data_IF_376169326296
#
_entry.id   IF_376169326296
#
_cell.length_a   1.000
_cell.length_b   1.000
_cell.length_c   1.000
_cell.angle_alpha   90.00
_cell.angle_beta   90.00
_cell.angle_gamma   90.00
#
_symmetry.space_group_name_H-M   'P 1'
#
loop_
_entity.id
_entity.type
_entity.pdbx_description
1 polymer ?
#
# COMPACT_ATOMS: atom_id res chain seq x y z
N UNK A 1 21.14 -12.65 -5.97
CA UNK A 1 22.38 -11.43 -5.47
C UNK A 1 21.37 -10.59 -4.62
N UNK A 2 22.51 -10.38 -3.57
CA UNK A 2 21.15 -9.93 -1.80
C UNK A 2 22.26 -8.51 -1.61
N UNK A 3 21.55 -7.16 -2.07
CA UNK A 3 22.45 -6.21 -1.46
C UNK A 3 22.37 -5.42 0.03
N UNK A 4 23.24 -5.02 0.07
CA UNK A 4 23.43 -4.34 1.82
C UNK A 4 23.65 -2.97 1.67
N UNK A 5 22.80 -2.38 2.26
CA UNK A 5 23.04 -1.09 2.38
C UNK A 5 23.35 -0.74 3.81
N UNK A 6 24.78 0.20 4.03
CA UNK A 6 25.62 0.73 5.03
C UNK A 6 25.00 1.98 5.09
N UNK A 7 24.39 2.13 6.40
CA UNK A 7 23.91 3.53 6.74
C UNK A 7 24.79 4.00 8.08
N UNK A 8 25.48 5.30 7.83
CA UNK A 8 25.95 6.28 8.67
C UNK A 8 24.76 7.01 9.12
N UNK A 9 24.58 7.14 10.73
CA UNK A 9 22.96 7.79 10.39
C UNK A 9 23.88 9.46 11.29
N UNK A 10 22.56 9.62 11.78
CA UNK A 10 22.91 11.50 12.31
C UNK A 10 23.10 12.40 11.27
N UNK A 11 23.01 12.41 10.31
CA UNK A 11 23.36 13.46 8.79
C UNK A 11 21.86 14.09 8.52
N UNK A 12 21.36 15.04 9.15
CA UNK A 12 20.38 15.65 8.73
C UNK A 12 19.71 15.65 7.15
N UNK A 13 18.68 15.12 7.07
CA UNK A 13 18.31 14.69 5.40
C UNK A 13 17.55 16.03 5.20
N UNK A 14 18.04 17.14 4.08
CA UNK A 14 17.49 18.08 3.73
C UNK A 14 17.39 18.20 1.69
N UNK A 15 16.35 18.79 1.55
CA UNK A 15 16.06 18.69 -0.43
C UNK A 15 14.73 18.60 -0.39
N UNK A 16 14.82 17.77 -2.21
CA UNK A 16 13.60 17.61 -2.63
C UNK A 16 13.57 16.20 -2.82
N UNK A 17 11.99 15.75 -2.69
CA UNK A 17 11.96 14.29 -3.40
C UNK A 17 10.48 14.34 -3.94
N UNK A 18 10.29 13.66 -5.20
CA UNK A 18 8.96 13.48 -5.63
C UNK A 18 8.70 12.15 -5.69
N UNK A 19 7.37 12.13 -5.35
CA UNK A 19 6.32 10.65 -4.79
C UNK A 19 4.93 10.90 -6.36
N UNK A 20 5.26 9.65 -6.91
CA UNK A 20 4.54 9.12 -7.86
C UNK A 20 3.38 8.52 -7.68
N UNK A 21 3.23 7.94 -8.26
CA UNK A 21 1.40 7.28 -7.86
C UNK A 21 1.73 6.16 -6.91
N UNK A 22 0.08 6.07 -6.68
CA UNK A 22 0.20 5.20 -5.23
C UNK A 22 0.26 3.63 -5.21
N UNK A 23 1.52 3.08 -5.20
CA UNK A 23 1.29 1.30 -5.05
C UNK A 23 0.26 0.70 -4.97
N UNK A 24 -0.99 1.07 -3.96
CA UNK A 24 -2.30 0.95 -3.73
C UNK A 24 -3.44 1.01 -4.53
N UNK A 25 -2.82 1.93 -5.72
CA UNK A 25 -3.80 2.13 -6.66
C UNK A 25 -3.49 1.63 -8.20
N UNK A 26 -2.08 2.08 -8.60
CA UNK A 26 -2.01 2.13 -9.64
C UNK A 26 -1.74 0.54 -10.24
N UNK A 27 -1.67 -0.55 -9.79
CA UNK A 27 -1.76 -1.80 -10.03
C UNK A 27 -2.50 -2.27 -10.14
N UNK A 28 -3.91 -1.77 -9.83
CA UNK A 28 -5.41 -1.90 -10.08
C UNK A 28 -6.31 -1.46 -10.93
N UNK A 29 -5.63 -0.06 -11.22
CA UNK A 29 -5.76 0.71 -12.32
C UNK A 29 -5.54 -0.03 -13.80
N UNK A 30 -4.04 -0.59 -13.77
CA UNK A 30 -3.74 -1.47 -14.65
C UNK A 30 -4.45 -2.44 -14.68
N UNK A 31 -4.90 -3.38 -13.81
CA UNK A 31 -5.89 -4.48 -14.08
C UNK A 31 -7.68 -4.07 -14.47
N UNK A 32 -7.96 -2.74 -13.95
CA UNK A 32 -9.25 -1.67 -14.69
C UNK A 32 -8.92 -1.86 -16.17
N UNK A 33 -8.31 -1.86 -17.01
CA UNK A 33 -8.08 -2.06 -18.06
C UNK A 33 -8.43 -3.00 -18.74
N UNK A 34 -8.34 -4.64 -18.37
CA UNK A 34 -9.02 -5.65 -19.23
C UNK A 34 -10.34 -5.48 -19.14
N UNK A 35 -11.55 -4.31 -18.41
CA UNK A 35 -12.65 -4.54 -18.80
C UNK A 35 -13.09 -3.58 -19.49
N UNK A 36 -12.41 -2.78 -20.40
CA UNK A 36 -12.41 -1.85 -21.58
C UNK A 36 -12.27 -2.90 -23.05
N UNK A 37 -12.57 -2.11 -23.79
CA UNK A 37 -12.35 -2.50 -25.17
C UNK A 37 -11.65 -1.96 -25.90
N UNK A 38 -11.34 -0.42 -25.26
CA UNK A 38 -10.25 0.25 -26.14
C UNK A 38 -8.98 0.56 -25.32
N UNK A 39 -7.95 1.25 -25.82
CA UNK A 39 -7.10 1.55 -25.15
C UNK A 39 -6.94 2.40 -23.80
N UNK A 40 -6.15 1.98 -22.83
CA UNK A 40 -6.23 2.56 -21.98
C UNK A 40 -4.99 3.25 -21.72
N UNK A 41 -4.45 4.84 -20.79
CA UNK A 41 -3.84 5.82 -20.84
C UNK A 41 -3.68 5.88 -19.11
N UNK A 42 -2.37 5.30 -18.40
CA UNK A 42 -2.36 5.59 -16.86
C UNK A 42 -1.01 6.28 -17.01
N UNK A 43 -1.17 7.69 -16.26
CA UNK A 43 0.25 8.59 -16.05
C UNK A 43 0.46 8.47 -14.52
N UNK A 44 1.70 8.95 -13.81
CA UNK A 44 2.26 9.09 -12.93
C UNK A 44 1.97 8.16 -12.61
N UNK A 45 3.18 6.75 -13.31
CA UNK A 45 3.11 5.11 -12.72
C UNK A 45 4.17 5.38 -11.95
N UNK A 46 4.88 4.80 -10.66
CA UNK A 46 6.24 4.49 -10.18
C UNK A 46 6.69 3.48 -10.97
N UNK A 47 7.82 3.74 -10.65
CA UNK A 47 8.86 2.12 -10.86
C UNK A 47 9.07 1.16 -9.62
N UNK A 48 7.79 0.39 -9.45
CA UNK A 48 8.20 -0.60 -8.54
C UNK A 48 7.68 -1.74 -8.30
N UNK A 49 8.00 -3.05 -8.31
CA UNK A 49 8.10 -4.63 -8.73
C UNK A 49 6.79 -4.81 -8.26
N UNK A 50 6.02 -4.27 -8.27
CA UNK A 50 4.19 -4.46 -7.97
C UNK A 50 3.88 -3.85 -9.09
N UNK A 51 4.12 -2.93 -9.97
CA UNK A 51 3.95 -2.48 -11.23
C UNK A 51 4.73 -3.37 -12.36
N UNK A 52 5.82 -4.07 -12.24
CA UNK A 52 6.29 -4.64 -13.48
C UNK A 52 5.67 -6.57 -13.15
N UNK A 53 5.00 -7.24 -12.09
CA UNK A 53 4.69 -7.94 -11.71
C UNK A 53 3.38 -7.55 -12.62
N UNK A 54 2.80 -6.66 -12.36
CA UNK A 54 1.07 -6.70 -12.63
C UNK A 54 1.00 -6.46 -14.44
N UNK A 55 2.20 -5.45 -15.34
CA UNK A 55 2.68 -5.92 -15.94
C UNK A 55 3.15 -7.20 -17.03
N UNK A 56 3.86 -7.89 -16.31
CA UNK A 56 4.02 -9.55 -16.96
C UNK A 56 2.63 -10.44 -17.13
N UNK A 57 1.94 -9.90 -15.54
CA UNK A 57 0.52 -10.94 -15.61
C UNK A 57 -0.19 -10.38 -16.68
N UNK A 58 -0.48 -9.05 -17.29
CA UNK A 58 -1.38 -8.96 -18.18
C UNK A 58 -0.90 -9.34 -19.41
N UNK A 59 -0.07 -9.33 -19.86
CA UNK A 59 0.59 -9.59 -20.94
C UNK A 59 0.75 -10.66 -20.91
N UNK A 60 1.02 -11.64 -20.35
CA UNK A 60 0.21 -13.28 -20.71
C UNK A 60 -0.71 -13.61 -20.72
N UNK A 61 -2.04 -12.71 -20.12
CA UNK A 61 -3.04 -12.47 -20.56
C UNK A 61 -3.89 -12.18 -21.85
N UNK A 62 -2.42 -11.81 -22.98
CA UNK A 62 -2.84 -10.94 -24.18
C UNK A 62 -2.63 -9.28 -24.03
N UNK A 63 -2.96 -8.74 -23.09
CA UNK A 63 -3.02 -7.36 -22.91
C UNK A 63 -1.36 -6.87 -23.21
N UNK A 64 -1.44 -5.82 -24.65
CA UNK A 64 -0.52 -4.85 -24.79
C UNK A 64 0.03 -3.51 -24.25
N UNK A 65 1.30 -3.84 -23.30
CA UNK A 65 1.52 -2.94 -22.48
C UNK A 65 2.88 -2.02 -22.89
N UNK A 66 2.58 -0.93 -23.21
CA UNK A 66 3.45 -0.39 -23.69
C UNK A 66 3.86 1.22 -22.39
N UNK A 67 5.47 1.10 -22.21
CA UNK A 67 6.11 2.11 -21.35
C UNK A 67 6.33 3.51 -21.93
N UNK A 68 5.76 4.32 -22.15
CA UNK A 68 6.28 5.91 -22.53
C UNK A 68 8.24 5.94 -21.74
N UNK A 69 8.99 6.09 -22.32
CA UNK A 69 10.60 5.91 -22.22
C UNK A 69 10.64 7.21 -21.47
N UNK A 70 9.84 8.52 -21.34
CA UNK A 70 10.34 9.78 -21.67
C UNK A 70 9.60 10.11 -20.14
N UNK A 71 7.62 9.89 -19.95
CA UNK A 71 7.61 10.08 -18.43
C UNK A 71 7.28 9.25 -17.96
N UNK A 72 7.00 7.55 -18.17
CA UNK A 72 7.06 6.61 -18.16
C UNK A 72 5.69 5.89 -17.91
N UNK A 73 4.84 6.93 -18.61
CA UNK A 73 3.47 6.37 -18.59
C UNK A 73 3.05 4.92 -19.32
N UNK A 74 1.90 4.79 -19.12
CA UNK A 74 1.67 3.21 -19.57
C UNK A 74 0.27 3.36 -20.13
N UNK A 75 0.42 2.36 -21.64
CA UNK A 75 -0.56 2.68 -22.66
C UNK A 75 -1.05 1.23 -22.37
N UNK A 76 -2.09 0.78 -22.08
CA UNK A 76 -2.86 -0.73 -21.54
C UNK A 76 -3.47 -1.36 -22.99
N UNK A 77 -3.35 -1.97 -23.55
CA UNK A 77 -4.48 -2.35 -25.15
C UNK A 77 -5.08 -3.62 -24.80
N UNK A 78 -6.20 -4.19 -24.41
CA UNK A 78 -6.73 -5.36 -23.85
C UNK A 78 -7.13 -6.30 -25.08
N UNK A 79 -7.25 -5.64 -26.43
CA UNK A 79 -7.89 -6.34 -27.55
C UNK A 79 -7.29 -7.57 -28.05
N UNK A 80 -6.18 -8.40 -27.26
CA UNK A 80 -5.96 -10.04 -27.44
C UNK A 80 -6.09 -10.14 -26.44
N UNK A 81 -7.14 -9.87 -25.20
CA UNK A 81 -7.23 -10.64 -24.15
C UNK A 81 -7.57 -12.15 -24.37
N UNK A 82 -6.74 -12.82 -23.75
CA UNK A 82 -6.50 -14.71 -23.73
C UNK A 82 -6.38 -15.60 -22.47
N UNK A 83 -7.27 -16.41 -22.34
CA UNK A 83 -6.35 -17.37 -21.52
C UNK A 83 -4.86 -17.77 -21.38
N UNK A 84 -4.19 -17.31 -20.18
CA UNK A 84 -2.88 -17.69 -20.37
C UNK A 84 -2.78 -19.29 -19.33
N UNK A 85 -1.73 -19.88 -19.72
CA UNK A 85 -1.54 -21.19 -19.19
C UNK A 85 -1.14 -21.16 -17.53
N UNK A 86 -1.82 -22.18 -16.71
CA UNK A 86 -1.60 -22.47 -15.47
C UNK A 86 0.27 -22.08 -14.99
N UNK A 87 1.05 -23.22 -15.79
CA UNK A 87 2.13 -23.10 -15.50
C UNK A 87 2.55 -21.50 -16.24
N UNK A 88 2.79 -20.54 -16.59
CA UNK A 88 3.12 -19.47 -16.77
C UNK A 88 2.67 -18.73 -15.65
N UNK A 89 1.42 -18.52 -14.70
CA UNK A 89 0.89 -17.90 -13.95
C UNK A 89 1.62 -18.07 -12.90
N UNK A 90 1.91 -19.76 -12.59
CA UNK A 90 2.72 -20.25 -11.62
C UNK A 90 4.23 -19.30 -11.11
N UNK A 91 4.57 -19.18 -12.70
CA UNK A 91 6.15 -18.45 -12.62
C UNK A 91 6.36 -17.33 -12.02
N UNK A 92 4.55 -16.76 -11.36
CA UNK A 92 4.71 -15.74 -10.69
C UNK A 92 3.96 -15.88 -9.11
N UNK A 93 3.81 -17.26 -8.55
CA UNK A 93 3.48 -17.59 -7.42
C UNK A 93 4.21 -17.25 -6.03
N UNK A 94 3.61 -16.44 -5.38
CA UNK A 94 4.40 -16.01 -4.37
C UNK A 94 4.81 -14.71 -4.68
N UNK A 95 4.54 -14.23 -5.87
CA UNK A 95 5.08 -12.96 -6.22
C UNK A 95 4.46 -11.63 -5.36
N UNK A 96 2.88 -11.42 -5.47
CA UNK A 96 2.25 -10.31 -5.29
C UNK A 96 0.87 -11.11 -4.99
N UNK A 97 0.22 -10.50 -4.15
CA UNK A 97 -1.45 -10.58 -3.97
C UNK A 97 -2.35 -10.40 -4.98
N UNK A 98 -1.93 -9.38 -5.52
CA UNK A 98 -2.37 -8.57 -7.28
C UNK A 98 -3.33 -9.71 -7.86
N UNK A 99 -2.90 -10.93 -7.67
CA UNK A 99 -3.62 -11.56 -8.80
C UNK A 99 -4.69 -12.49 -8.20
N UNK A 100 -5.37 -12.41 -7.17
CA UNK A 100 -6.62 -12.26 -7.01
C UNK A 100 -7.78 -11.34 -7.62
N UNK A 101 -7.05 -10.11 -7.62
CA UNK A 101 -7.86 -9.12 -8.23
C UNK A 101 -8.39 -8.90 -10.03
N UNK A 102 -7.18 -10.08 -10.90
CA UNK A 102 -7.64 -9.87 -11.94
C UNK A 102 -8.99 -11.17 -12.17
N UNK A 103 -9.14 -11.75 -10.98
CA UNK A 103 -10.84 -12.51 -11.33
C UNK A 103 -11.99 -12.09 -11.83
N UNK A 104 -12.74 -10.87 -11.37
CA UNK A 104 -13.42 -10.31 -11.91
C UNK A 104 -13.35 -9.73 -13.61
N UNK A 105 -12.45 -8.91 -13.86
CA UNK A 105 -11.76 -8.40 -15.46
C UNK A 105 -11.62 -9.48 -16.33
N UNK A 106 -11.16 -10.76 -15.83
CA UNK A 106 -11.06 -12.07 -16.76
C UNK A 106 -12.22 -12.88 -16.64
N UNK A 107 -12.81 -13.05 -15.96
CA UNK A 107 -14.04 -13.42 -16.28
C UNK A 107 -14.92 -12.75 -17.24
N UNK A 108 -15.01 -11.58 -17.25
CA UNK A 108 -15.96 -10.65 -17.93
C UNK A 108 -14.98 -10.53 -19.14
N UNK A 109 -13.88 -10.87 -19.41
CA UNK A 109 -13.18 -10.63 -20.91
C UNK A 109 -12.87 -12.17 -21.53
N UNK A 110 -12.75 -13.31 -20.37
CA UNK A 110 -12.78 -14.86 -21.17
C UNK A 110 -13.31 -15.80 -20.42
N UNK A 111 -13.98 -15.05 -19.84
CA UNK A 111 -15.08 -16.33 -19.06
C UNK A 111 -14.43 -17.21 -17.96
N UNK A 112 -13.17 -17.32 -17.44
CA UNK A 112 -12.37 -17.82 -16.26
C UNK A 112 -11.22 -17.10 -15.85
N UNK A 113 -10.84 -17.49 -14.87
CA UNK A 113 -9.63 -16.78 -14.09
C UNK A 113 -8.82 -17.68 -13.23
N UNK A 114 -7.32 -18.09 -13.71
CA UNK A 114 -6.68 -18.93 -12.36
C UNK A 114 -5.79 -18.14 -11.93
N UNK A 115 -6.02 -18.42 -10.19
CA UNK A 115 -5.52 -17.95 -9.28
C UNK A 115 -3.79 -19.05 -8.77
N UNK A 116 -3.05 -18.23 -9.18
CA UNK A 116 -1.56 -19.11 -8.28
C UNK A 116 -1.52 -19.02 -6.92
N UNK A 117 -0.71 -19.70 -5.46
CA UNK A 117 -0.59 -19.57 -4.68
C UNK A 117 -0.33 -18.30 -4.17
N UNK A 118 -0.72 -17.49 -3.21
CA UNK A 118 -0.51 -16.03 -3.38
C UNK A 118 0.70 -15.54 -2.11
N UNK A 119 1.85 -14.79 -2.55
CA UNK A 119 2.61 -14.33 -1.85
C UNK A 119 2.14 -12.91 -1.26
N UNK A 120 3.29 -12.26 -0.72
CA UNK A 120 3.28 -10.59 -0.41
C UNK A 120 3.87 -10.40 0.65
N UNK A 121 3.67 -9.51 2.05
CA UNK A 121 4.34 -9.19 3.14
C UNK A 121 3.91 -9.70 4.01
N UNK A 122 4.91 -10.38 5.08
CA UNK A 122 4.03 -11.32 5.76
C UNK A 122 4.06 -10.53 7.39
N UNK A 123 2.93 -9.60 7.15
CA UNK A 123 1.96 -8.93 8.25
C UNK A 123 0.69 -9.38 9.30
N UNK A 124 0.43 -10.81 8.76
CA UNK A 124 -0.41 -11.89 9.11
C UNK A 124 -1.23 -12.43 8.21
N UNK A 125 -1.88 -13.72 8.36
CA UNK A 125 -2.55 -13.70 7.58
C UNK A 125 -2.89 -13.89 6.25
N UNK A 126 -3.30 -12.83 6.41
CA UNK A 126 -4.42 -11.63 5.49
C UNK A 126 -5.02 -13.19 4.30
N UNK A 127 -6.05 -13.98 4.79
CA UNK A 127 -6.43 -14.42 4.35
C UNK A 127 -7.32 -13.91 3.10
N UNK A 128 -8.25 -14.44 1.64
CA UNK A 128 -8.63 -14.23 0.60
C UNK A 128 -10.18 -14.51 0.84
N UNK A 129 -10.67 -14.95 1.49
CA UNK A 129 -11.93 -15.42 1.67
C UNK A 129 -13.11 -14.16 1.64
N UNK A 130 -12.97 -13.24 1.90
CA UNK A 130 -13.76 -12.13 1.21
C UNK A 130 -13.45 -11.93 0.04
N UNK A 131 -12.22 -12.01 -0.70
CA UNK A 131 -12.54 -12.21 -2.59
C UNK A 131 -13.00 -13.17 -2.98
N UNK A 132 -13.03 -14.26 -2.34
CA UNK A 132 -13.98 -15.63 -3.17
C UNK A 132 -15.53 -15.43 -2.58
N UNK A 133 -15.59 -15.33 -1.51
CA UNK A 133 -17.13 -14.97 -1.13
C UNK A 133 -17.46 -13.78 -1.85
N UNK A 134 -17.30 -12.94 -2.57
CA UNK A 134 -17.51 -11.75 -3.13
C UNK A 134 -17.59 -12.64 -4.64
N UNK A 135 -16.55 -13.03 -5.44
CA UNK A 135 -17.07 -13.63 -6.33
C UNK A 135 -18.17 -14.60 -6.39
N UNK A 136 -18.25 -15.15 -5.06
CA UNK A 136 -19.21 -16.23 -4.85
C UNK A 136 -20.97 -15.54 -4.84
N UNK A 137 -21.11 -14.34 -4.65
CA UNK A 137 -22.49 -13.44 -4.33
C UNK A 137 -22.51 -13.12 -5.77
N UNK A 138 -21.64 -12.98 -6.73
CA UNK A 138 -21.83 -12.62 -7.98
C UNK A 138 -22.26 -13.55 -9.28
N UNK A 139 -21.74 -15.19 -8.14
CA UNK A 139 -22.96 -15.94 -9.13
C UNK A 139 -21.44 -16.87 -9.69
N UNK A 140 -20.47 -16.85 -9.36
CA UNK A 140 -19.04 -17.68 -10.25
C UNK A 140 -18.74 -19.13 -9.15
N UNK A 141 -18.20 -19.96 -9.93
CA UNK A 141 -17.73 -20.58 -9.73
C UNK A 141 -16.48 -20.88 -8.71
N UNK A 142 -15.95 -21.59 -7.49
CA UNK A 142 -14.75 -21.44 -7.44
C UNK A 142 -14.35 -22.64 -7.16
N UNK A 143 -13.44 -23.21 -7.62
CA UNK A 143 -12.39 -24.63 -7.31
C UNK A 143 -11.07 -24.92 -7.47
N UNK A 144 -10.56 -25.22 -6.04
CA UNK A 144 -9.41 -25.90 -5.80
C UNK A 144 -8.75 -26.59 -6.63
N UNK A 145 -7.27 -26.52 -7.48
CA UNK A 145 -6.88 -26.98 -8.54
C UNK A 145 -5.78 -27.15 -7.87
N UNK A 146 -4.82 -28.52 -8.60
CA UNK A 146 -3.19 -28.26 -8.40
C UNK A 146 -2.74 -26.94 -8.45
N UNK A 147 -1.73 -26.43 -7.72
CA UNK A 147 -0.69 -25.24 -7.67
C UNK A 147 -1.82 -23.63 -7.63
N UNK A 148 -3.23 -23.71 -7.39
CA UNK A 148 -4.15 -22.38 -7.22
C UNK A 148 -5.63 -23.04 -7.11
N UNK A 149 -6.64 -21.64 -7.40
CA UNK A 149 -7.74 -21.56 -7.41
C UNK A 149 -7.95 -21.49 -8.96
N UNK A 150 -8.88 -22.17 -9.43
CA UNK A 150 -10.07 -21.71 -10.70
C UNK A 150 -10.97 -21.50 -10.27
N UNK A 151 -11.64 -20.19 -11.07
CA UNK A 151 -12.65 -19.52 -10.85
C UNK A 151 -13.40 -19.31 -12.38
N UNK A 152 -14.27 -19.69 -12.65
CA UNK A 152 -15.23 -19.49 -13.82
C UNK A 152 -17.48 -18.92 -13.46
N UNK A 153 -17.68 -18.01 -14.54
CA UNK A 153 -18.79 -17.63 -14.31
C UNK A 153 -19.15 -18.07 -15.62
N UNK A 154 -20.15 -19.08 -15.94
CA UNK A 154 -20.40 -20.13 -16.80
C UNK A 154 -21.81 -18.96 -17.20
N UNK A 155 -22.23 -18.40 -16.68
CA UNK A 155 -23.53 -17.70 -16.65
C UNK A 155 -23.48 -16.00 -16.75
N UNK A 156 -22.32 -15.74 -16.79
CA UNK A 156 -21.98 -14.22 -16.16
C UNK A 156 -21.89 -14.01 -14.89
N UNK A 157 -21.21 -12.58 -14.55
CA UNK A 157 -21.37 -12.25 -13.48
C UNK A 157 -22.79 -11.35 -12.82
N UNK A 158 -23.63 -11.24 -12.12
CA UNK A 158 -24.76 -10.80 -11.89
C UNK A 158 -24.82 -10.07 -10.75
N UNK A 159 -25.36 -8.77 -10.68
CA UNK A 159 -25.76 -7.93 -9.62
C UNK A 159 -25.87 -8.49 -8.06
N UNK A 160 -25.61 -7.91 -7.55
CA UNK A 160 -25.56 -8.68 -6.22
C UNK A 160 -25.49 -7.45 -4.69
N UNK A 161 -26.56 -7.89 -3.33
CA UNK A 161 -26.10 -7.14 -2.16
C UNK A 161 -25.04 -7.96 -1.16
N UNK A 162 -23.88 -6.64 -1.19
CA UNK A 162 -23.15 -7.11 -0.62
C UNK A 162 -22.59 -6.76 0.99
N UNK A 163 -22.58 -7.20 1.96
CA UNK A 163 -22.59 -6.59 3.20
C UNK A 163 -20.60 -6.88 3.28
N UNK A 164 -20.04 -5.65 4.09
CA UNK A 164 -18.33 -6.24 4.34
C UNK A 164 -19.00 -6.19 5.52
N UNK A 165 -18.43 -7.04 6.68
CA UNK A 165 -18.09 -7.41 8.06
C UNK A 165 -17.04 -6.57 8.35
N UNK A 166 -16.19 -5.56 7.48
CA UNK A 166 -15.12 -5.07 7.99
C UNK A 166 -14.72 -4.02 6.43
N UNK A 167 -14.53 -2.68 6.55
CA UNK A 167 -13.79 -2.15 5.46
C UNK A 167 -12.88 -2.54 4.78
N UNK A 168 -12.79 -3.92 3.97
CA UNK A 168 -11.44 -4.06 3.54
C UNK A 168 -11.49 -3.60 2.05
N UNK A 169 -10.25 -3.15 2.08
CA UNK A 169 -10.02 -2.62 0.84
C UNK A 169 -9.60 -3.40 -0.32
N UNK A 170 -9.32 -4.60 -0.19
CA UNK A 170 -9.27 -5.63 -1.67
C UNK A 170 -10.50 -6.30 -1.87
N UNK A 171 -11.22 -6.06 -0.76
CA UNK A 171 -12.62 -6.67 -1.43
C UNK A 171 -13.51 -5.71 -1.91
N UNK A 172 -13.33 -4.35 -1.51
CA UNK A 172 -14.12 -3.41 -2.49
C UNK A 172 -13.35 -3.34 -3.71
N UNK A 173 -12.35 -3.53 -3.60
CA UNK A 173 -11.35 -3.51 -4.79
C UNK A 173 -12.22 -4.68 -5.90
N UNK A 174 -12.45 -5.98 -5.53
CA UNK A 174 -12.96 -6.68 -5.96
C UNK A 174 -14.51 -6.67 -5.98
N UNK A 175 -15.17 -6.44 -5.83
CA UNK A 175 -16.60 -5.76 -5.94
C UNK A 175 -16.53 -4.95 -6.68
N UNK A 176 -15.38 -3.38 -6.98
CA UNK A 176 -15.73 -2.75 -8.16
C UNK A 176 -15.03 -2.88 -9.45
N UNK A 177 -14.48 -3.95 -9.48
CA UNK A 177 -14.06 -4.59 -10.43
C UNK A 177 -14.42 -6.03 -11.07
N UNK A 178 -15.15 -6.31 -10.08
CA UNK A 178 -16.69 -7.37 -10.85
C UNK A 178 -17.68 -7.02 -11.32
N UNK A 179 -18.39 -5.66 -10.27
CA UNK A 179 -19.44 -5.56 -10.32
C UNK A 179 -19.45 -4.54 -12.07
N UNK A 180 -18.82 -3.65 -12.26
CA UNK A 180 -19.04 -2.40 -13.68
C UNK A 180 -19.29 -3.17 -14.55
N UNK A 181 -19.20 -4.65 -14.72
CA UNK A 181 -20.01 -5.24 -16.26
C UNK A 181 -20.89 -6.62 -15.75
N UNK A 182 -21.11 -6.51 -14.41
CA UNK A 182 -21.99 -7.93 -13.74
C UNK A 182 -23.57 -7.17 -14.61
N UNK A 183 -24.31 -8.22 -14.67
CA UNK A 183 -25.52 -8.10 -15.40
C UNK A 183 -26.73 -7.08 -13.66
N UNK A 184 -26.80 -6.30 -14.28
CA UNK A 184 -27.83 -5.71 -13.08
C UNK A 184 -27.49 -5.02 -11.90
N UNK A 185 -27.64 -4.79 -10.84
CA UNK A 185 -27.38 -3.99 -9.32
C UNK A 185 -26.79 -4.62 -8.85
N UNK A 186 -25.63 -4.11 -8.44
CA UNK A 186 -24.52 -4.44 -6.96
C UNK A 186 -24.45 -3.46 -5.92
N UNK A 187 -24.82 -3.86 -4.42
CA UNK A 187 -25.15 -2.95 -3.56
C UNK A 187 -24.05 -3.30 -2.56
N UNK A 188 -23.16 -2.19 -2.26
CA UNK A 188 -22.12 -2.99 -1.42
C UNK A 188 -22.22 -2.17 -0.24
N UNK A 189 -21.89 -2.28 0.84
CA UNK A 189 -22.28 -1.61 1.85
C UNK A 189 -21.12 -2.21 3.14
N UNK A 190 -20.42 -1.23 3.94
CA UNK A 190 -18.92 -1.71 4.74
C UNK A 190 -18.25 -1.05 4.03
N UNK A 191 -18.23 -0.45 2.83
CA UNK A 191 -16.68 -0.25 2.06
C UNK A 191 -16.03 0.23 2.32
N UNK A 192 -14.50 -0.54 2.15
CA UNK A 192 -13.13 0.80 2.03
C UNK A 192 -13.61 2.50 1.56
N UNK A 193 -12.90 3.65 1.87
CA UNK A 193 -13.79 4.35 1.26
C UNK A 193 -12.52 5.24 0.97
N UNK A 194 -10.76 4.95 1.30
CA UNK A 194 -9.73 5.45 1.21
C UNK A 194 -9.45 6.05 0.00
N UNK A 195 -8.49 7.12 -0.09
CA UNK A 195 -8.62 7.84 -1.37
C UNK A 195 -8.09 7.24 -2.40
N UNK A 196 -7.40 5.85 -2.47
CA UNK A 196 -7.29 5.02 -3.25
C UNK A 196 -8.39 4.62 -4.37
N UNK A 197 -9.39 3.92 -3.55
CA UNK A 197 -10.47 3.34 -3.75
C UNK A 197 -11.37 4.46 -4.29
N UNK A 198 -11.01 6.00 -4.16
CA UNK A 198 -12.20 6.95 -4.64
C UNK A 198 -11.57 6.72 -5.94
N UNK A 199 -10.00 7.11 -6.27
CA UNK A 199 -9.33 7.02 -7.62
C UNK A 199 -9.90 6.08 -8.74
N UNK A 200 -9.70 4.85 -8.11
CA UNK A 200 -10.36 3.80 -8.53
C UNK A 200 -11.82 3.57 -9.35
N UNK A 201 -12.43 3.93 -8.46
CA UNK A 201 -14.16 4.70 -8.80
C UNK A 201 -13.76 5.70 -9.74
N UNK A 202 -13.03 6.67 -9.69
CA UNK A 202 -13.05 7.27 -10.82
C UNK A 202 -12.05 7.13 -12.33
N UNK A 203 -11.35 6.19 -12.15
CA UNK A 203 -10.93 5.09 -13.36
C UNK A 203 -12.11 4.35 -14.26
N UNK A 204 -12.90 3.49 -13.37
CA UNK A 204 -14.14 3.12 -14.29
C UNK A 204 -15.35 4.01 -14.18
N UNK A 205 -15.10 5.07 -13.82
CA UNK A 205 -16.37 5.74 -14.37
C UNK A 205 -16.02 6.68 -15.47
N UNK A 206 -14.49 6.79 -16.21
CA UNK A 206 -13.92 7.24 -16.97
C UNK A 206 -13.94 6.47 -18.26
N UNK A 207 -14.15 5.13 -17.48
CA UNK A 207 -14.36 4.33 -18.45
C UNK A 207 -15.63 3.90 -19.15
N UNK A 208 -16.76 4.51 -18.07
CA UNK A 208 -18.09 4.43 -18.55
C UNK A 208 -18.91 3.76 -17.11
N UNK A 209 -18.61 3.36 -16.49
CA UNK A 209 -19.17 2.85 -15.48
C UNK A 209 -20.30 3.40 -14.92
N UNK A 210 -21.35 3.13 -14.21
CA UNK A 210 -22.23 3.61 -13.37
C UNK A 210 -21.86 3.52 -11.86
N UNK A 211 -21.48 3.98 -10.84
CA UNK A 211 -21.26 4.04 -9.77
C UNK A 211 -21.40 5.46 -8.73
N UNK A 212 -21.89 5.24 -8.13
CA UNK A 212 -22.04 6.35 -7.14
C UNK A 212 -21.82 6.06 -5.29
N UNK A 213 -21.33 6.68 -4.80
CA UNK A 213 -20.54 6.47 -3.41
C UNK A 213 -21.80 7.30 -2.62
N UNK A 214 -21.73 6.27 -1.55
CA UNK A 214 -22.96 7.17 -0.05
C UNK A 214 -22.26 7.28 0.63
N UNK A 215 -22.66 8.51 2.01
CA UNK A 215 -21.42 8.51 3.10
C UNK A 215 -21.59 7.44 3.98
N UNK A 216 -22.11 6.77 4.29
CA UNK A 216 -22.24 5.78 5.15
C UNK A 216 -21.98 4.29 4.51
N UNK A 217 -20.87 4.79 3.95
CA UNK A 217 -20.00 3.54 3.17
C UNK A 217 -20.76 2.48 2.37
N UNK A 218 -21.68 3.07 1.66
CA UNK A 218 -22.55 2.40 0.85
C UNK A 218 -22.22 2.54 -0.44
N UNK A 219 -21.66 1.71 -1.62
CA UNK A 219 -21.11 1.51 -3.42
C UNK A 219 -22.48 1.27 -3.71
N UNK A 220 -23.18 2.13 -4.78
CA UNK A 220 -23.88 1.05 -5.78
C UNK A 220 -23.20 1.44 -7.18
N UNK A 221 -23.45 -0.17 -7.80
CA UNK A 221 -22.81 -0.23 -9.15
C UNK A 221 -23.95 -0.24 -10.01
N UNK A 222 -24.13 -0.05 -10.76
CA UNK A 222 -25.22 -0.29 -12.29
C UNK A 222 -24.21 -1.25 -13.48
N UNK A 223 -24.37 -2.28 -13.45
CA UNK A 223 -23.19 -3.14 -14.42
C UNK A 223 -23.60 -2.50 -15.91
N UNK A 224 -22.66 -2.48 -16.55
CA UNK A 224 -22.73 -2.13 -17.87
C UNK A 224 -22.10 -2.85 -19.19
N UNK A 225 -22.78 -2.62 -20.54
CA UNK A 225 -22.30 -4.11 -20.77
C UNK A 225 -21.10 -4.11 -21.54
N UNK A 226 -20.67 -2.59 -21.83
CA UNK A 226 -19.33 -2.68 -22.71
C UNK A 226 -18.65 -0.95 -21.83
N UNK A 227 -17.66 -1.42 -21.59
CA UNK A 227 -16.84 0.09 -21.30
C UNK A 227 -15.66 0.39 -22.35
N UNK A 228 -15.27 1.53 -21.96
CA UNK A 228 -14.06 1.88 -23.06
C UNK A 228 -12.54 2.03 -22.12
N UNK A 229 -11.65 2.67 -22.71
CA UNK A 229 -10.43 2.85 -22.23
C UNK A 229 -10.46 4.34 -20.86
N UNK A 230 -9.46 4.27 -20.68
CA UNK A 230 -9.42 5.53 -20.11
C UNK A 230 -8.38 6.27 -20.22
N UNK A 231 -7.97 7.20 -19.89
CA UNK A 231 -7.13 8.52 -19.82
C UNK A 231 -6.74 8.99 -17.83
N UNK A 232 -6.21 8.62 -17.15
CA UNK A 232 -6.22 8.87 -16.06
C UNK A 232 -4.64 9.37 -15.49
N UNK A 233 -4.48 10.44 -14.53
CA UNK A 233 -3.35 10.13 -13.79
C UNK A 233 -3.83 9.96 -11.86
N UNK A 234 -2.90 8.71 -11.76
CA UNK A 234 -2.66 8.26 -10.56
C UNK A 234 -2.62 9.34 -9.55
N UNK A 235 -3.24 9.31 -8.20
CA UNK A 235 -3.18 9.86 -7.33
C UNK A 235 -1.47 9.63 -6.79
N UNK A 236 -0.53 10.43 -5.98
CA UNK A 236 0.44 10.66 -5.42
C UNK A 236 0.44 9.17 -4.39
N UNK A 237 1.39 8.77 -4.16
CA UNK A 237 1.50 7.52 -2.85
C UNK A 237 2.02 8.42 -1.49
N UNK A 238 0.52 8.75 -0.54
CA UNK A 238 0.61 9.11 0.89
C UNK A 238 1.44 8.13 1.68
N UNK A 239 1.33 6.99 1.42
CA UNK A 239 2.10 6.37 2.57
C UNK A 239 3.82 6.78 2.26
N UNK A 240 3.98 7.05 0.65
CA UNK A 240 5.84 6.66 0.60
C UNK A 240 5.75 8.79 1.36
N UNK A 241 4.61 9.35 1.11
CA UNK A 241 5.16 10.66 1.48
C UNK A 241 5.09 10.76 2.90
N UNK A 242 4.25 10.07 3.73
CA UNK A 242 4.26 9.85 5.05
C UNK A 242 5.59 9.59 5.87
N UNK A 243 6.64 8.53 5.20
CA UNK A 243 7.27 8.03 5.31
C UNK A 243 8.71 9.32 4.90
N UNK A 244 8.91 9.77 4.18
CA UNK A 244 9.65 11.12 4.15
C UNK A 244 9.26 12.13 5.16
N UNK A 245 8.08 12.23 4.92
CA UNK A 245 7.54 13.24 6.60
C UNK A 245 8.51 12.93 7.67
N UNK A 246 8.38 11.72 8.10
CA UNK A 246 8.89 10.80 9.16
C UNK A 246 10.17 10.66 9.45
N UNK A 247 10.95 10.48 8.32
CA UNK A 247 12.39 10.88 8.20
C UNK A 247 12.92 12.44 8.18
N UNK A 248 12.20 13.43 7.74
CA UNK A 248 12.06 14.39 7.92
C UNK A 248 12.34 15.08 9.27
N UNK A 249 11.47 14.43 9.81
CA UNK A 249 11.60 14.66 11.54
C UNK A 249 12.54 13.84 12.48
N UNK A 250 12.82 12.94 12.21
CA UNK A 250 13.85 11.91 12.95
C UNK A 250 15.23 12.48 13.08
N UNK A 251 15.67 12.93 11.23
CA UNK A 251 17.33 13.34 11.18
C UNK A 251 17.30 14.86 11.77
N UNK A 252 16.04 15.62 11.89
CA UNK A 252 16.04 16.76 12.23
C UNK A 252 16.66 17.79 11.14
N UNK A 253 15.92 16.94 9.96
CA UNK A 253 15.77 17.49 8.65
C UNK A 253 15.03 18.36 8.12
N UNK A 254 14.82 18.81 6.68
CA UNK A 254 13.94 19.66 5.95
C UNK A 254 13.80 19.14 4.46
N UNK A 255 12.91 18.08 4.37
CA UNK A 255 12.47 17.72 3.35
C UNK A 255 11.16 18.40 2.58
N UNK A 256 10.68 18.64 1.08
CA UNK A 256 10.28 19.15 0.23
C UNK A 256 9.69 17.98 -0.27
N UNK A 257 8.44 17.40 -0.02
CA UNK A 257 7.94 16.07 -0.52
C UNK A 257 6.40 16.81 -1.98
N UNK A 258 7.35 16.98 -2.99
CA UNK A 258 6.39 16.73 -3.95
C UNK A 258 5.82 15.90 -4.45
N UNK A 259 4.51 15.99 -4.73
CA UNK A 259 2.90 15.12 -4.89
C UNK A 259 2.44 14.99 -3.63
N UNK A 260 2.69 15.31 -2.75
CA UNK A 260 1.92 15.07 -1.15
C UNK A 260 0.92 16.01 -1.40
N UNK A 261 -0.06 15.41 -1.27
CA UNK A 261 -1.45 16.26 -1.23
C UNK A 261 -2.02 16.12 0.37
N UNK A 262 -2.40 17.43 0.79
CA UNK A 262 -2.96 17.96 1.96
C UNK A 262 -4.33 16.90 2.27
N UNK A 263 -5.29 16.64 1.34
CA UNK A 263 -6.54 16.07 1.02
C UNK A 263 -6.50 14.98 1.77
N UNK A 264 -5.49 14.35 0.91
CA UNK A 264 -5.34 12.84 1.17
C UNK A 264 -4.55 12.12 2.30
N UNK A 265 -4.01 13.11 3.13
CA UNK A 265 -2.99 12.90 4.71
C UNK A 265 -3.43 13.57 5.63
N UNK A 266 -4.98 13.89 5.35
CA UNK A 266 -5.01 15.02 6.45
C UNK A 266 -4.70 14.45 8.18
N UNK A 267 -5.30 13.51 8.65
CA UNK A 267 -5.47 12.53 10.12
C UNK A 267 -3.82 12.72 10.40
N UNK A 268 -2.84 12.37 8.94
CA UNK A 268 -1.21 11.89 9.34
C UNK A 268 -0.86 13.63 9.77
N UNK A 269 -1.39 14.66 8.98
CA UNK A 269 -0.20 16.29 9.19
C UNK A 269 -1.31 16.35 10.59
N UNK A 270 -2.15 15.95 10.84
CA UNK A 270 -3.19 16.53 12.56
C UNK A 270 -1.87 16.20 13.27
N UNK A 271 -1.98 14.37 13.25
CA UNK A 271 -0.90 13.87 14.54
C UNK A 271 0.57 14.32 14.65
N UNK A 272 0.95 14.32 12.82
CA UNK A 272 2.62 15.09 12.31
C UNK A 272 2.78 16.62 13.56
N UNK A 273 1.97 17.16 13.44
CA UNK A 273 1.84 18.90 14.07
C UNK A 273 1.54 18.55 15.60
N UNK A 274 1.07 17.56 16.09
CA UNK A 274 0.92 17.24 17.44
C UNK A 274 2.14 16.26 17.96
N UNK A 275 3.24 15.78 17.21
CA UNK A 275 4.44 15.30 18.09
C UNK A 275 5.26 16.15 17.65
N UNK A 276 5.38 17.51 17.16
CA UNK A 276 5.94 18.39 17.00
C UNK A 276 6.82 18.90 15.63
N UNK A 277 6.73 18.66 14.50
CA UNK A 277 6.67 18.13 13.29
C UNK A 277 6.34 20.23 12.74
N UNK A 278 6.96 20.56 12.10
CA UNK A 278 6.70 21.83 10.92
C UNK A 278 6.28 21.32 9.74
N UNK A 279 5.45 21.72 9.25
CA UNK A 279 4.89 21.57 7.88
C UNK A 279 4.75 23.12 7.17
N UNK A 280 4.78 22.93 5.26
CA UNK A 280 4.03 24.43 4.71
C UNK A 280 3.66 23.53 3.78
N UNK A 281 2.46 23.63 3.42
CA UNK A 281 1.65 22.93 2.48
C UNK A 281 1.31 23.98 1.38
N UNK A 282 2.02 23.38 0.05
CA UNK A 282 1.95 24.04 -1.29
C UNK A 282 1.21 23.52 -2.28
N UNK A 283 1.19 24.30 -3.17
CA UNK A 283 0.32 23.46 -4.61
C UNK A 283 0.90 22.54 -4.63
N UNK A 284 2.01 22.09 -5.21
CA UNK A 284 2.41 21.09 -5.75
C UNK A 284 3.14 20.16 -5.02
N UNK A 285 3.08 20.09 -3.46
CA UNK A 285 3.31 19.38 -2.14
C UNK A 285 3.89 20.15 -0.91
N UNK A 286 4.23 19.15 0.10
CA UNK A 286 4.02 19.78 1.01
C UNK A 286 5.68 19.78 2.03
N UNK A 287 6.45 21.19 2.08
CA UNK A 287 7.50 20.98 3.05
C UNK A 287 7.71 20.27 4.47
N UNK A 288 8.22 19.40 4.84
CA UNK A 288 7.59 18.44 6.48
C UNK A 288 9.69 19.03 6.92
N UNK A 289 9.61 19.25 8.48
CA UNK A 289 10.97 19.76 8.86
C UNK A 289 10.65 19.59 10.23
N UNK A 290 11.72 19.40 10.65
CA UNK A 290 11.84 19.84 12.42
C UNK A 290 12.03 20.71 13.05
N UNK A 291 11.39 21.44 13.98
CA UNK A 291 11.12 22.69 14.29
C UNK A 291 12.35 23.16 15.30
N UNK A 292 13.16 22.48 15.80
CA UNK A 292 14.25 22.60 16.56
C UNK A 292 14.39 22.44 18.12
N UNK A 293 12.58 22.00 18.01
CA UNK A 293 12.27 21.58 19.51
C UNK A 293 12.27 20.29 19.93
N UNK A 294 11.66 19.61 21.21
CA UNK A 294 11.94 18.80 21.82
C UNK A 294 10.29 17.87 21.25
N UNK A 295 10.14 16.74 20.56
CA UNK A 295 9.39 16.21 20.26
C UNK A 295 8.17 15.55 21.46
N UNK A 296 7.16 15.90 21.38
CA UNK A 296 6.07 15.17 22.25
C UNK A 296 5.50 13.73 22.00
N UNK A 297 5.23 13.07 23.21
CA UNK A 297 4.51 11.73 22.72
C UNK A 297 2.96 11.83 22.99
N UNK A 298 2.37 10.66 22.46
CA UNK A 298 0.98 10.70 21.63
C UNK A 298 0.50 9.21 22.10
N UNK A 299 -0.87 9.37 22.35
CA UNK A 299 -2.02 8.46 22.03
C UNK A 299 -2.48 8.17 20.85
N UNK A 300 -2.01 6.81 20.42
CA UNK A 300 -2.51 7.30 18.91
C UNK A 300 -3.41 5.62 18.68
N UNK A 301 -4.57 5.37 17.79
CA UNK A 301 -4.67 4.26 17.33
C UNK A 301 -4.95 4.67 15.90
N UNK A 302 -4.59 3.19 15.22
CA UNK A 302 -4.82 2.97 13.77
C UNK A 302 -6.24 2.55 13.74
N UNK A 303 -6.41 3.16 12.70
CA UNK A 303 -8.04 2.92 12.18
C UNK A 303 -8.24 2.77 10.12
N UNK A 304 -9.37 2.57 10.02
CA UNK A 304 -9.96 2.35 8.93
C UNK A 304 -9.75 3.94 7.81
N UNK A 305 -9.87 4.31 7.27
CA UNK A 305 -10.45 5.64 6.60
C UNK A 305 -11.70 6.28 6.71
N UNK A 306 -11.75 7.94 7.39
CA UNK A 306 -10.58 8.45 7.46
C UNK A 306 -9.54 8.70 8.98
N UNK A 307 -9.32 7.32 9.69
CA UNK A 307 -8.89 7.28 10.73
C UNK A 307 -7.25 7.49 10.44
N UNK A 308 -6.60 6.90 11.50
CA UNK A 308 -4.64 7.02 10.95
C UNK A 308 -4.24 5.82 10.87
N UNK A 309 -4.07 5.48 9.12
CA UNK A 309 -3.86 4.66 8.54
C UNK A 309 -2.70 3.88 9.52
N UNK A 310 -2.75 2.11 8.93
CA UNK A 310 -1.64 1.51 9.51
C UNK A 310 -0.73 2.07 8.91
N UNK A 311 -0.44 1.92 7.74
CA UNK A 311 0.56 1.78 7.05
C UNK A 311 2.32 3.30 7.60
N UNK A 312 1.11 4.27 7.99
CA UNK A 312 1.86 5.26 8.49
C UNK A 312 2.33 4.99 10.30
N UNK A 313 1.96 4.30 10.50
CA UNK A 313 2.08 3.62 12.33
C UNK A 313 3.82 3.87 11.89
N UNK A 314 4.22 2.59 11.24
CA UNK A 314 5.83 1.79 12.29
C UNK A 314 7.24 3.83 11.49
N UNK A 315 7.27 3.72 10.20
CA UNK A 315 7.84 5.17 10.42
C UNK A 315 7.36 6.69 11.67
N UNK A 316 6.20 6.47 11.88
CA UNK A 316 5.82 7.44 12.91
C UNK A 316 6.03 6.86 14.29
N UNK A 317 6.31 5.51 14.71
CA UNK A 317 6.76 4.96 15.63
C UNK A 317 8.33 5.89 16.22
N UNK A 318 8.78 5.07 14.90
CA UNK A 318 10.15 5.56 14.88
C UNK A 318 10.92 7.13 15.39
N UNK A 319 9.85 8.03 14.95
CA UNK A 319 9.54 9.42 15.47
C UNK A 319 9.37 9.28 17.56
N UNK A 320 8.59 8.67 17.43
CA UNK A 320 7.93 8.70 18.73
C UNK A 320 9.33 8.28 19.59
N UNK A 321 10.09 7.27 19.42
CA UNK A 321 11.55 6.60 20.28
C UNK A 321 12.18 8.15 20.30
N UNK A 322 12.45 8.73 19.60
CA UNK A 322 12.66 10.53 19.71
C UNK A 322 11.90 12.06 20.67
N UNK A 323 10.46 11.17 21.55
CA UNK A 323 9.38 12.32 21.65
C UNK A 323 9.62 12.18 23.90
N UNK A 324 9.47 12.95 24.48
CA UNK A 324 10.33 13.47 25.47
C UNK A 324 8.68 12.87 26.18
N UNK A 325 8.32 11.68 26.98
CA UNK A 325 7.81 10.83 27.49
C UNK A 325 7.31 9.84 26.95
N UNK A 326 6.29 9.46 27.45
CA UNK A 326 5.53 7.98 26.70
C UNK A 326 4.26 8.11 25.95
N UNK A 327 4.45 7.47 24.48
CA UNK A 327 3.23 7.27 23.81
C UNK A 327 2.96 6.06 23.71
N UNK A 328 1.72 5.75 23.55
CA UNK A 328 1.08 4.21 23.16
C UNK A 328 0.40 4.22 21.64
N UNK A 329 0.85 3.21 21.38
CA UNK A 329 0.26 3.41 19.78
C UNK A 329 -0.76 1.74 19.86
N UNK A 330 -1.71 2.00 19.62
CA UNK A 330 -2.78 0.81 19.32
C UNK A 330 -3.09 0.70 17.83
N UNK A 331 -2.84 -0.55 17.51
CA UNK A 331 -3.11 -1.53 15.88
C UNK A 331 -3.81 -2.20 16.27
N UNK A 332 -5.40 -1.86 14.92
CA UNK A 332 -6.55 -2.29 15.27
C UNK A 332 -7.10 -2.88 13.64
N UNK A 333 -5.96 -2.99 12.65
CA UNK A 333 -5.65 -2.92 11.48
C UNK A 333 -5.70 -4.37 10.80
N UNK A 334 -4.38 -4.68 11.64
CA UNK A 334 -3.93 -5.94 11.65
C UNK A 334 -3.05 -6.71 12.49
N UNK A 335 -3.00 -8.14 12.33
CA UNK A 335 -2.90 -8.97 13.49
C UNK A 335 -1.43 -8.61 14.46
N UNK A 336 -0.45 -8.80 13.25
CA UNK A 336 1.27 -8.56 13.41
C UNK A 336 2.06 -7.43 13.17
N UNK A 337 1.63 -6.38 13.32
CA UNK A 337 2.20 -5.08 12.78
C UNK A 337 3.40 -4.07 13.55
N UNK A 338 3.52 -4.93 14.71
CA UNK A 338 4.80 -4.59 15.33
C UNK A 338 5.90 -5.37 15.79
N UNK A 339 6.08 -6.57 14.50
CA UNK A 339 7.21 -7.47 14.53
C UNK A 339 8.38 -6.70 14.33
N UNK A 340 8.23 -4.95 13.08
CA UNK A 340 9.67 -4.05 13.22
C UNK A 340 10.19 -3.43 14.20
N UNK A 341 9.54 -3.53 15.60
CA UNK A 341 10.38 -3.05 16.68
C UNK A 341 11.19 -3.94 17.32
N UNK A 342 10.99 -4.78 17.11
CA UNK A 342 12.06 -6.17 17.77
C UNK A 342 13.93 -5.24 17.10
N UNK A 343 13.86 -5.00 15.82
CA UNK A 343 15.22 -3.69 15.71
C UNK A 343 15.19 -2.93 16.42
N UNK A 344 14.34 -1.80 16.34
CA UNK A 344 14.54 -0.75 16.72
C UNK A 344 15.05 -1.08 18.39
N UNK A 345 13.94 -2.09 19.24
CA UNK A 345 14.89 -2.54 20.67
C UNK A 345 16.12 -2.95 20.41
N UNK A 346 16.81 -3.37 19.55
CA UNK A 346 17.87 -4.18 19.37
C UNK A 346 18.90 -2.46 18.90
N UNK A 347 17.99 -1.46 18.54
CA UNK A 347 18.91 0.01 18.05
C UNK A 347 18.93 0.85 19.25
N UNK A 348 18.15 0.62 20.47
CA UNK A 348 18.17 0.69 22.07
C UNK A 348 16.97 1.38 22.44
N UNK A 349 15.79 1.62 21.16
CA UNK A 349 14.35 1.95 21.97
C UNK A 349 13.94 1.53 22.64
N UNK A 350 13.39 2.26 23.41
CA UNK A 350 12.59 1.45 25.02
C UNK A 350 11.21 1.14 24.43
N UNK A 351 10.75 -0.05 23.98
CA UNK A 351 9.47 -0.61 23.56
C UNK A 351 8.86 -1.26 24.16
N UNK A 352 7.28 -1.51 24.38
CA UNK A 352 7.23 -2.44 25.07
C UNK A 352 5.69 -2.67 24.05
N UNK A 353 5.66 -4.51 23.82
CA UNK A 353 4.10 -4.85 22.95
C UNK A 353 3.55 -5.67 23.57
N UNK A 354 2.09 -5.17 23.90
CA UNK A 354 1.38 -5.66 24.49
C UNK A 354 0.26 -6.30 23.49
N UNK A 355 -0.79 -7.62 24.44
CA UNK A 355 -1.72 -8.12 23.59
C UNK A 355 -2.92 -7.70 24.37
N UNK A 356 -2.91 -6.27 25.04
CA UNK A 356 -4.56 -5.35 25.40
C UNK A 356 -4.06 -4.36 24.49
N UNK A 357 -5.75 -4.18 24.31
CA UNK A 357 -6.17 -3.25 23.89
C UNK A 357 -5.78 -1.93 24.88
N UNK A 358 -4.94 -0.93 24.71
CA UNK A 358 -4.31 0.13 24.91
C UNK A 358 -5.33 1.00 24.63
N UNK A 359 -6.13 1.37 23.60
CA UNK A 359 -6.88 1.90 22.79
C UNK A 359 -8.41 2.22 23.16
N UNK A 360 -8.64 3.07 22.99
CA UNK A 360 -10.30 3.54 22.96
C UNK A 360 -10.91 2.59 21.84
N UNK A 361 -10.58 2.47 20.95
CA UNK A 361 -11.65 1.95 19.50
C UNK A 361 -11.18 0.53 19.60
N UNK A 362 -12.45 0.23 19.26
CA UNK A 362 -12.80 -1.38 19.18
C UNK A 362 -11.71 -2.38 18.26
N UNK A 363 -11.01 -3.11 18.51
CA UNK A 363 -10.34 -3.79 17.62
C UNK A 363 -10.62 -5.12 17.78
N UNK A 364 -10.80 -5.70 16.50
CA UNK A 364 -10.97 -7.21 15.90
C UNK A 364 -10.36 -8.40 16.58
N UNK A 365 -9.19 -7.47 17.18
CA UNK A 365 -8.14 -8.42 17.64
C UNK A 365 -8.07 -8.41 19.35
N UNK A 366 -8.94 -7.97 20.04
CA UNK A 366 -9.09 -8.13 21.70
C UNK A 366 -9.58 -9.04 22.04
N UNK A 367 -9.49 -10.29 21.57
CA UNK A 367 -10.50 -11.63 21.79
C UNK A 367 -8.89 -12.73 20.87
N UNK A 368 -8.37 -12.25 20.71
CA UNK A 368 -6.96 -13.05 20.22
C UNK A 368 -6.10 -12.77 20.49
N UNK A 369 -4.66 -13.41 20.57
CA UNK A 369 -3.71 -13.34 21.04
C UNK A 369 -2.76 -12.83 20.59
N UNK A 370 -2.62 -11.51 19.76
CA UNK A 370 -1.75 -10.84 18.54
C UNK A 370 -1.42 -9.63 19.47
N UNK A 371 0.16 -9.40 19.41
CA UNK A 371 0.92 -8.03 19.78
C UNK A 371 0.37 -6.82 18.80
N UNK A 372 -0.82 -5.95 19.99
CA UNK A 372 -1.34 -4.85 18.99
C UNK A 372 -1.34 -3.37 19.53
N UNK A 373 -0.70 -3.71 20.69
CA UNK A 373 -0.29 -2.35 21.35
C UNK A 373 1.57 -2.32 21.61
N UNK A 374 1.39 -0.64 21.58
CA UNK A 374 3.18 -0.77 21.36
C UNK A 374 3.20 0.78 22.96
N UNK A 375 3.91 0.57 24.18
CA UNK A 375 4.51 1.44 24.80
C UNK A 375 5.72 1.71 24.55
N UNK A 376 6.13 3.18 23.98
CA UNK A 376 7.24 3.71 23.85
C UNK A 376 7.43 4.78 24.66
N UNK A 377 8.85 4.58 25.55
CA UNK A 377 9.56 5.55 26.28
C UNK A 377 10.53 6.49 25.63
N UNK A 378 10.69 7.72 25.37
CA UNK A 378 11.54 8.14 24.98
C UNK A 378 11.70 9.37 25.66
N UNK A 379 12.99 10.34 25.15
CA UNK A 379 13.60 9.93 24.09
C UNK A 379 14.53 9.43 24.44
N UNK A 380 14.94 8.35 23.22
CA UNK A 380 16.55 7.01 22.84
C UNK A 380 17.04 7.32 22.07
N UNK A 381 18.46 7.45 22.62
CA UNK A 381 19.43 7.58 21.83
C UNK A 381 19.68 5.82 20.55
N UNK A 382 19.27 6.46 19.62
CA UNK A 382 19.62 4.82 18.49
C UNK A 382 20.73 4.72 18.20
N UNK A 383 21.21 3.52 18.53
CA UNK A 383 22.71 3.16 18.13
C UNK A 383 22.31 2.26 16.83
N UNK A 384 23.45 2.29 15.78
CA UNK A 384 23.98 1.36 14.90
C UNK A 384 24.03 0.10 14.80
N UNK A 385 23.28 -0.72 14.23
CA UNK A 385 23.49 -2.43 14.46
C UNK A 385 22.93 -3.10 13.21
N UNK A 386 23.27 -4.24 12.95
CA UNK A 386 22.50 -5.05 11.83
C UNK A 386 20.96 -5.32 11.50
N UNK A 387 20.16 -4.92 10.36
CA UNK A 387 19.30 -5.10 10.31
C UNK A 387 18.62 -5.65 9.40
N UNK A 388 17.63 -6.80 9.29
CA UNK A 388 17.19 -7.17 8.90
C UNK A 388 15.73 -6.66 7.97
N UNK A 389 15.30 -6.43 6.79
CA UNK A 389 13.74 -6.14 6.29
C UNK A 389 12.98 -6.92 6.23
N UNK A 390 12.06 -7.22 7.36
CA UNK A 390 10.68 -7.75 7.58
C UNK A 390 9.58 -8.02 6.53
N UNK A 391 9.18 -6.62 6.12
CA UNK A 391 8.26 -5.92 5.07
C UNK A 391 8.65 -4.86 4.54
N UNK A 392 7.76 -4.72 3.72
CA UNK A 392 7.73 -3.22 2.63
C UNK A 392 7.65 -1.82 3.76
N UNK A 393 6.98 -1.88 4.41
CA UNK A 393 7.03 -0.64 5.29
C UNK A 393 7.75 -0.56 6.54
N UNK A 394 7.76 -1.78 7.30
CA UNK A 394 8.97 -1.82 8.64
C UNK A 394 10.12 -1.89 8.37
N UNK A 395 10.45 -2.36 6.89
CA UNK A 395 11.76 -1.93 6.10
C UNK A 395 12.30 -0.45 6.07
N UNK A 396 11.22 0.60 5.23
CA UNK A 396 11.37 1.79 5.40
C UNK A 396 11.63 2.31 7.02
N UNK A 397 10.48 1.97 7.73
CA UNK A 397 11.02 2.25 9.10
C UNK A 397 12.37 2.29 9.77
N UNK A 398 12.91 0.95 9.30
CA UNK A 398 14.26 0.33 9.98
C UNK A 398 15.17 1.33 8.83
N UNK A 399 14.77 1.94 7.79
CA UNK A 399 16.28 2.64 7.34
C UNK A 399 15.92 4.20 7.97
N UNK A 400 14.97 4.66 7.85
CA UNK A 400 14.78 5.83 9.16
C UNK A 400 15.28 5.95 10.46
N UNK A 401 15.47 4.73 10.76
CA UNK A 401 16.08 4.29 12.21
C UNK A 401 17.18 4.38 12.46
N UNK A 402 18.07 3.66 11.03
CA UNK A 402 19.18 3.86 10.94
C UNK A 402 19.86 5.13 10.36
N UNK A 403 19.12 6.04 9.96
CA UNK A 403 19.38 7.58 9.47
C UNK A 403 19.63 8.31 10.80
N UNK A 404 18.66 8.21 11.65
CA UNK A 404 18.65 8.35 12.52
C UNK A 404 19.81 8.40 14.29
N UNK A 405 20.19 6.86 13.23
CA UNK A 405 21.10 6.29 15.00
C UNK A 405 22.68 7.00 14.92
N UNK A 406 23.25 6.70 15.89
CA UNK A 406 24.22 7.04 16.00
C UNK A 406 25.40 5.97 15.72
N UNK A 407 26.02 6.12 14.72
CA UNK A 407 27.18 4.92 14.15
C UNK A 407 26.71 4.09 13.17
N UNK A 408 27.11 3.46 12.74
CA UNK A 408 26.92 2.62 11.75
C UNK A 408 25.67 1.31 11.51
N UNK A 409 24.43 1.15 10.65
CA UNK A 409 23.58 0.37 10.56
C UNK A 409 23.91 -0.44 9.45
N UNK A 410 23.71 -1.96 9.42
CA UNK A 410 23.83 -2.04 8.10
C UNK A 410 22.78 -2.82 8.04
N UNK A 411 21.90 -2.76 6.44
CA UNK A 411 20.69 -3.14 6.40
C UNK A 411 20.74 -4.16 5.02
N UNK A 412 19.87 -5.38 5.44
CA UNK A 412 19.90 -6.62 4.44
C UNK A 412 18.41 -6.73 3.68
N UNK A 413 18.12 -7.05 2.84
CA UNK A 413 16.54 -7.34 2.37
C UNK A 413 16.28 -6.33 1.53
N UNK A 414 16.58 -4.81 1.55
CA UNK A 414 16.35 -3.83 0.96
C UNK A 414 15.68 -4.14 -0.75
N UNK A 415 15.72 -5.28 -1.12
CA UNK A 415 14.70 -5.82 -2.21
C UNK A 415 12.90 -5.73 -2.15
N UNK A 416 12.87 -5.48 -0.82
CA UNK A 416 11.28 -5.66 -0.16
C UNK A 416 10.94 -4.29 -0.71
N UNK A 417 12.02 -3.13 0.02
CA UNK A 417 11.67 -1.98 0.03
C UNK A 417 11.04 -1.63 -1.70
N UNK A 418 12.15 -2.09 -2.46
CA UNK A 418 11.77 -1.66 -4.10
C UNK A 418 9.98 -2.17 -4.63
N UNK A 419 9.56 -2.87 -3.76
CA UNK A 419 7.83 -3.57 -4.24
C UNK A 419 6.87 -2.17 -3.53
N UNK A 420 7.60 -1.09 -3.23
CA UNK A 420 6.49 0.24 -2.69
C UNK A 420 7.45 1.30 -2.84
N UNK A 421 8.49 1.77 -2.74
CA UNK A 421 9.07 2.82 -2.57
C UNK A 421 10.15 2.80 -3.87
N UNK A 422 9.80 3.38 -5.10
CA UNK A 422 10.45 4.51 -5.90
C UNK A 422 11.74 4.96 -6.11
N UNK A 423 13.08 3.98 -6.75
CA UNK A 423 14.40 4.66 -6.64
C UNK A 423 14.57 5.08 -5.33
N UNK A 424 14.11 4.38 -3.62
CA UNK A 424 14.58 5.30 -2.87
C UNK A 424 16.24 5.40 -2.38
N UNK A 425 17.08 4.70 -3.00
CA UNK A 425 18.00 5.15 -2.73
C UNK A 425 18.95 6.24 -3.17
N UNK A 426 18.36 6.82 -4.41
CA UNK A 426 18.57 7.80 -5.09
C UNK A 426 18.07 9.01 -4.53
N UNK A 427 16.80 8.67 -4.07
CA UNK A 427 16.15 9.99 -3.11
C UNK A 427 16.89 10.06 -2.07
N UNK A 428 17.48 8.90 -1.27
CA UNK A 428 18.22 8.91 -0.07
C UNK A 428 19.47 9.96 -0.41
N UNK A 429 20.00 9.93 -1.78
CA UNK A 429 21.07 9.95 -1.98
C UNK A 429 21.03 11.37 -2.08
N UNK A 430 20.08 12.06 -3.03
CA UNK A 430 19.23 13.32 -3.24
C UNK A 430 19.28 14.10 -2.15
N UNK A 431 18.78 13.45 -0.66
CA UNK A 431 18.96 14.26 0.55
C UNK A 431 19.97 14.15 1.14
N UNK A 432 21.13 13.94 0.96
CA UNK A 432 22.25 14.12 1.39
C UNK A 432 22.05 13.04 2.54
N UNK A 433 22.16 11.66 2.47
CA UNK A 433 22.15 10.60 3.41
C UNK A 433 23.57 9.91 3.28
N UNK A 434 24.20 10.11 4.69
CA UNK A 434 25.55 9.16 4.11
C UNK A 434 25.34 7.31 4.08
N UNK A 435 25.53 7.40 3.05
CA UNK A 435 25.57 5.61 3.01
C UNK A 435 26.26 4.89 1.53
N UNK A 436 26.56 3.41 1.74
CA UNK A 436 27.17 2.53 0.82
C UNK A 436 26.42 1.81 0.43
N UNK A 437 26.37 1.21 -0.61
CA UNK A 437 25.86 -0.15 -1.63
C UNK A 437 26.45 -1.23 -1.89
N UNK A 438 26.55 -2.09 -1.18
CA UNK A 438 27.43 -3.35 -1.65
C UNK A 438 26.52 -4.42 -2.15
N UNK A 439 27.15 -5.02 -3.17
CA UNK A 439 26.39 -6.20 -3.79
C UNK A 439 27.22 -7.99 -3.41
N UNK A 440 26.31 -8.51 -2.93
CA UNK A 440 26.77 -9.71 -2.72
C UNK A 440 26.52 -10.54 -3.44
N UNK A 441 27.88 -11.29 -4.05
CA UNK A 441 27.26 -12.20 -5.64
C UNK A 441 26.48 -13.61 -5.14
#
# INVERSE_FOLDING_TARGET
>A
MSSVLTIRGGVPLTGRVSVRGAKNLVPKAMVAALLGNEPSVLRNVPEIKDVEVVTSLLQLHGVTVVKDPVNGDLTLDPKAAKTASSTAIDAHAGDSRIPILLCGPLIHAIGEAFIPDLGGCKIGDRPIDYHLDVLRQFGAVVEKRPGGIHISAPKGLHGAKISLPYPSVGATEQVLLSATRAEGITELSGAATEPEIIDLIAVLQKMGAIISVQTDRTIRIEGVRDLGGYNHRALSDRNESASWASAALVTKGDIFVEGASQRDMMTFLNTYRKVGGGMDIGEDGIRFYHKGGKLNPLVLETDVHPGFMTDWQQPLVVALTQAEGVSIVHETVYENRFGFTDALIRMGASIQVHRECLGSVPCRFGQRNFLHSAVISGPTQLKGTDIDVPDLRGGFSHLIAALAATGTSRVTGIDIINRGYERFTEKLAGLGADFDITTTK
#
